data_IF_496460873736
#
_entry.id   IF_496460873736
#
_cell.length_a   1.000
_cell.length_b   1.000
_cell.length_c   1.000
_cell.angle_alpha   90.00
_cell.angle_beta   90.00
_cell.angle_gamma   90.00
#
_symmetry.space_group_name_H-M   'P 1'
#
loop_
_entity.id
_entity.type
_entity.pdbx_description
1 polymer ?
#
# COMPACT_ATOMS: atom_id res chain seq x y z
N UNK A 1 2.28 -28.93 14.33
CA UNK A 1 2.31 -27.46 14.88
C UNK A 1 1.20 -26.40 14.58
N UNK A 2 1.23 -26.84 13.12
CA UNK A 2 1.78 -25.91 11.97
C UNK A 2 0.31 -25.36 11.42
N UNK A 3 -1.18 -26.27 11.24
CA UNK A 3 -2.33 -25.58 11.04
C UNK A 3 -2.57 -24.43 12.13
N UNK A 4 -2.39 -24.46 13.38
CA UNK A 4 -3.06 -23.51 14.28
C UNK A 4 -2.58 -22.25 14.37
N UNK A 5 -0.92 -21.87 13.76
CA UNK A 5 -0.35 -21.11 14.01
C UNK A 5 -0.52 -20.39 12.05
N UNK A 6 -1.20 -21.33 11.25
CA UNK A 6 -1.63 -20.14 9.93
C UNK A 6 -2.88 -20.04 10.01
N UNK A 7 -3.59 -20.61 10.82
CA UNK A 7 -4.69 -19.94 10.88
C UNK A 7 -4.75 -18.86 11.92
N UNK A 8 -4.52 -18.54 12.80
CA UNK A 8 -3.77 -17.39 13.81
C UNK A 8 -3.38 -16.58 12.64
N UNK A 9 -2.55 -16.83 12.18
CA UNK A 9 -1.53 -15.73 11.34
C UNK A 9 -2.82 -15.12 10.35
N UNK A 10 -3.38 -15.88 9.37
CA UNK A 10 -4.44 -15.72 8.62
C UNK A 10 -5.78 -15.04 8.86
N UNK A 11 -6.36 -15.43 10.19
CA UNK A 11 -7.29 -14.15 11.64
C UNK A 11 -6.57 -13.38 11.16
N UNK A 12 -5.68 -12.83 12.03
CA UNK A 12 -4.79 -11.83 12.42
C UNK A 12 -4.86 -10.48 11.13
N UNK A 13 -3.93 -11.42 10.10
CA UNK A 13 -3.51 -10.42 8.96
C UNK A 13 -5.64 -10.44 8.55
N UNK A 14 -6.39 -11.03 8.05
CA UNK A 14 -7.16 -10.33 7.89
C UNK A 14 -8.08 -9.27 8.61
N UNK A 15 -7.96 -9.65 9.99
CA UNK A 15 -8.58 -8.30 10.56
C UNK A 15 -8.12 -6.81 10.30
N UNK A 16 -6.40 -7.11 10.37
CA UNK A 16 -5.90 -6.05 9.55
C UNK A 16 -6.46 -5.53 8.63
N UNK A 17 -6.47 -6.47 7.37
CA UNK A 17 -6.65 -5.95 5.84
C UNK A 17 -8.49 -5.60 5.51
N UNK A 18 -8.76 -5.96 6.36
CA UNK A 18 -10.97 -5.91 6.88
C UNK A 18 -10.63 -4.72 7.71
N UNK A 19 -9.74 -3.67 7.91
CA UNK A 19 -9.85 -2.58 8.51
C UNK A 19 -10.79 -1.38 8.23
N UNK A 20 -11.97 -0.85 8.70
CA UNK A 20 -12.63 -0.02 8.19
C UNK A 20 -11.78 1.54 7.27
N UNK A 21 -10.17 1.50 7.62
CA UNK A 21 -9.50 2.49 7.18
C UNK A 21 -9.12 2.23 5.64
N UNK A 22 -9.55 1.22 5.05
CA UNK A 22 -9.39 0.60 3.21
C UNK A 22 -10.62 0.99 2.62
N UNK A 23 -11.60 1.88 3.13
CA UNK A 23 -12.74 2.40 2.47
C UNK A 23 -12.77 3.67 2.86
N UNK A 24 -11.95 4.73 3.29
CA UNK A 24 -11.86 6.76 3.33
C UNK A 24 -10.74 7.11 2.77
N UNK A 25 -10.83 8.08 2.06
CA UNK A 25 -9.43 9.22 1.95
C UNK A 25 -9.58 9.60 3.02
N UNK A 26 -8.15 9.50 3.45
CA UNK A 26 -7.26 9.48 4.76
C UNK A 26 -6.27 10.54 4.15
N UNK A 27 -5.48 11.15 5.10
CA UNK A 27 -4.77 12.32 5.61
C UNK A 27 -3.32 11.49 5.90
N UNK A 28 -2.41 11.68 5.02
CA UNK A 28 -0.80 10.83 4.58
C UNK A 28 -0.64 10.45 5.41
N UNK A 29 -0.03 10.81 6.91
CA UNK A 29 0.18 9.82 8.01
C UNK A 29 -0.43 8.29 8.32
N UNK A 30 -1.61 8.43 8.58
CA UNK A 30 -2.55 7.20 8.49
C UNK A 30 -2.45 6.65 7.32
N UNK A 31 -2.26 6.10 5.89
CA UNK A 31 -1.87 6.00 5.01
C UNK A 31 -0.56 4.90 5.49
N UNK A 32 0.29 5.92 5.78
CA UNK A 32 1.65 5.20 5.81
C UNK A 32 1.87 4.16 7.58
N UNK A 33 1.23 4.49 8.37
CA UNK A 33 1.05 3.45 8.90
C UNK A 33 0.25 1.96 8.99
N UNK A 34 -0.78 2.17 7.44
CA UNK A 34 -1.74 0.82 7.14
C UNK A 34 -0.64 0.29 5.86
N UNK A 35 -0.10 0.77 5.50
CA UNK A 35 1.34 0.72 4.77
C UNK A 35 2.13 -0.36 5.23
N UNK A 36 2.86 -0.08 6.12
CA UNK A 36 3.49 -0.83 7.01
C UNK A 36 3.14 -1.58 7.56
N UNK A 37 1.65 -1.69 8.37
CA UNK A 37 1.03 -3.17 8.64
C UNK A 37 1.36 -3.91 7.17
N UNK A 38 0.07 -3.86 6.44
CA UNK A 38 0.46 -4.38 4.83
C UNK A 38 1.84 -5.19 4.81
N UNK A 39 2.66 -4.41 4.43
CA UNK A 39 4.09 -4.96 4.00
C UNK A 39 4.50 -5.67 5.40
N UNK A 40 4.30 -5.67 5.91
CA UNK A 40 5.09 -6.75 6.83
C UNK A 40 4.04 -7.60 6.52
N UNK A 41 2.81 -7.60 6.59
CA UNK A 41 2.05 -9.33 6.77
C UNK A 41 2.51 -9.70 4.81
N UNK A 42 2.47 -9.07 3.51
CA UNK A 42 3.30 -9.25 2.65
C UNK A 42 4.90 -10.43 2.71
N UNK A 43 5.70 -10.05 3.39
CA UNK A 43 6.94 -10.11 3.86
C UNK A 43 7.00 -11.35 4.64
N UNK A 44 5.93 -11.61 5.49
CA UNK A 44 5.87 -13.02 6.24
C UNK A 44 5.01 -14.08 5.17
N UNK A 45 4.55 -13.57 4.49
CA UNK A 45 3.87 -14.49 3.37
C UNK A 45 4.52 -15.70 2.52
N UNK A 46 5.62 -15.92 2.04
CA UNK A 46 6.47 -16.06 1.51
C UNK A 46 6.76 -17.76 2.20
N UNK A 47 7.30 -17.28 3.78
CA UNK A 47 7.19 -18.52 4.83
C UNK A 47 5.85 -18.88 5.18
N UNK A 48 5.20 -18.47 5.33
CA UNK A 48 3.45 -18.97 5.69
C UNK A 48 2.98 -20.04 4.03
N UNK A 49 3.35 -19.42 3.29
CA UNK A 49 2.95 -20.24 1.80
C UNK A 49 3.58 -21.57 1.89
N UNK A 50 4.97 -21.60 2.31
CA UNK A 50 5.95 -22.92 2.56
C UNK A 50 5.14 -23.90 3.81
N UNK A 51 5.13 -23.46 4.71
CA UNK A 51 4.67 -23.97 6.04
C UNK A 51 2.86 -24.81 5.61
N UNK A 52 2.07 -24.13 4.75
CA UNK A 52 0.44 -24.57 4.29
C UNK A 52 1.10 -25.90 3.08
N UNK A 53 2.05 -25.66 2.61
CA UNK A 53 2.45 -26.44 1.24
C UNK A 53 3.10 -27.75 2.22
N UNK A 54 3.73 -27.83 3.23
CA UNK A 54 4.52 -28.81 4.28
C UNK A 54 3.55 -29.35 4.92
N UNK A 55 1.76 -28.23 5.53
CA UNK A 55 0.83 -29.18 5.73
C UNK A 55 0.38 -29.70 5.10
N UNK A 56 -0.05 -29.17 3.77
CA UNK A 56 -1.45 -30.03 2.58
C UNK A 56 -0.32 -31.56 1.98
N UNK A 57 1.25 -30.88 1.77
CA UNK A 57 1.47 -32.90 1.75
C UNK A 57 1.64 -33.67 2.79
N UNK A 58 1.52 -33.38 3.81
CA UNK A 58 1.42 -34.16 5.09
C UNK A 58 0.19 -34.87 5.08
N UNK A 59 -1.06 -34.19 5.35
CA UNK A 59 -1.77 -34.14 5.13
C UNK A 59 -2.35 -35.37 4.28
N UNK A 60 -2.07 -35.13 2.48
CA UNK A 60 -1.98 -36.08 1.81
C UNK A 60 -1.78 -37.15 2.11
N UNK A 61 0.00 -37.35 2.70
CA UNK A 61 0.57 -38.52 3.42
C UNK A 61 -0.65 -39.19 3.53
N UNK A 62 -1.20 -38.70 5.08
CA UNK A 62 -1.89 -39.68 5.49
C UNK A 62 -3.02 -39.91 5.14
N UNK A 63 -3.76 -38.86 4.77
CA UNK A 63 -4.94 -39.88 3.45
C UNK A 63 -4.74 -41.17 2.83
N UNK A 64 -3.10 -40.94 2.18
CA UNK A 64 -2.96 -42.51 1.77
C UNK A 64 -2.61 -43.57 2.48
N UNK A 65 -2.55 -43.06 3.95
CA UNK A 65 -2.33 -44.50 4.76
C UNK A 65 -3.62 -44.82 4.99
N UNK A 66 -4.74 -43.76 5.65
CA UNK A 66 -5.60 -44.02 5.90
C UNK A 66 -6.50 -44.85 5.15
N UNK A 67 -6.35 -44.50 3.52
CA UNK A 67 -6.89 -45.30 2.26
C UNK A 67 -6.61 -46.74 2.77
N UNK A 68 -5.48 -47.03 2.77
CA UNK A 68 -4.70 -48.31 2.98
C UNK A 68 -5.36 -48.81 4.05
N UNK A 69 -5.74 -48.41 5.22
CA UNK A 69 -5.96 -48.95 6.39
C UNK A 69 -7.87 -49.28 6.25
N UNK A 70 -8.59 -48.66 5.41
CA UNK A 70 -10.12 -48.88 5.14
C UNK A 70 -10.61 -47.64 6.14
N UNK A 71 -10.08 -46.94 6.89
CA UNK A 71 -10.43 -45.92 7.65
C UNK A 71 -11.12 -44.78 7.10
N UNK A 72 -12.32 -44.92 6.65
CA UNK A 72 -12.88 -43.56 5.62
C UNK A 72 -13.31 -42.64 6.44
N UNK A 73 -14.18 -42.41 8.06
CA UNK A 73 -14.44 -40.93 8.29
C UNK A 73 -13.93 -40.07 8.74
N UNK A 74 -11.94 -40.86 9.34
CA UNK A 74 -11.08 -40.12 9.43
C UNK A 74 -10.41 -39.18 8.47
N UNK A 75 -10.45 -39.86 7.15
CA UNK A 75 -9.57 -39.22 5.91
C UNK A 75 -10.51 -37.94 5.77
N UNK A 76 -12.22 -38.30 5.86
CA UNK A 76 -12.94 -37.17 4.98
C UNK A 76 -12.88 -35.79 5.93
N UNK A 77 -12.40 -36.17 7.49
CA UNK A 77 -12.07 -34.89 8.20
C UNK A 77 -10.75 -34.61 7.81
N UNK A 78 -9.96 -35.01 7.41
CA UNK A 78 -8.66 -34.25 7.23
C UNK A 78 -8.47 -33.90 6.40
N UNK A 79 -9.37 -34.39 4.88
CA UNK A 79 -9.26 -33.60 3.72
C UNK A 79 -10.48 -32.66 3.74
N UNK A 80 -11.01 -32.60 4.52
CA UNK A 80 -11.73 -31.04 4.77
C UNK A 80 -11.62 -29.83 5.36
N UNK A 81 -10.34 -30.59 6.48
CA UNK A 81 -9.48 -29.40 7.17
C UNK A 81 -8.46 -28.79 6.13
N UNK A 82 -7.97 -29.82 5.40
CA UNK A 82 -6.85 -28.91 4.44
C UNK A 82 -7.46 -28.25 3.47
N UNK A 83 -8.40 -28.76 2.94
CA UNK A 83 -9.29 -27.72 1.88
C UNK A 83 -9.89 -26.48 2.71
N UNK A 84 -10.28 -26.63 3.55
CA UNK A 84 -10.67 -25.03 4.40
C UNK A 84 -9.45 -24.22 4.40
N UNK A 85 -8.08 -24.89 4.95
CA UNK A 85 -7.56 -24.10 4.74
C UNK A 85 -6.54 -23.40 3.96
N UNK A 86 -6.75 -24.02 2.58
CA UNK A 86 -6.35 -23.65 1.31
C UNK A 86 -7.15 -22.87 0.79
N UNK A 87 -8.46 -23.01 0.64
CA UNK A 87 -9.30 -21.55 0.69
C UNK A 87 -9.20 -20.72 1.47
N UNK A 88 -9.26 -20.38 2.71
CA UNK A 88 -8.71 -19.73 3.67
C UNK A 88 -7.77 -19.02 2.95
N UNK A 89 -6.77 -19.50 2.95
CA UNK A 89 -5.36 -18.68 2.37
C UNK A 89 -5.67 -17.91 1.09
N UNK A 90 -6.03 -18.77 0.05
CA UNK A 90 -6.38 -17.84 -0.87
C UNK A 90 -6.94 -16.63 -1.21
N UNK A 91 -8.41 -17.12 -0.38
CA UNK A 91 -9.22 -15.53 0.26
C UNK A 91 -8.01 -14.44 0.75
N UNK A 92 -7.44 -15.17 1.98
CA UNK A 92 -6.09 -13.80 2.34
C UNK A 92 -5.74 -13.58 1.15
N UNK A 93 -4.73 -14.25 0.31
CA UNK A 93 -3.92 -13.60 -0.95
C UNK A 93 -4.46 -12.57 -1.56
N UNK A 94 -5.83 -12.96 -1.76
CA UNK A 94 -6.68 -12.11 -2.67
C UNK A 94 -7.03 -10.94 -2.17
N UNK A 95 -7.44 -11.07 -0.81
CA UNK A 95 -7.56 -9.57 -0.22
C UNK A 95 -6.58 -8.75 0.02
N UNK A 96 -5.59 -9.24 0.27
CA UNK A 96 -3.59 -8.74 -0.02
C UNK A 96 -3.51 -8.45 -1.06
N UNK A 97 -3.70 -8.91 -2.10
CA UNK A 97 -3.29 -7.79 -3.14
C UNK A 97 -4.27 -6.92 -3.69
N UNK A 98 -5.79 -6.82 -3.30
CA UNK A 98 -6.20 -6.20 -3.22
C UNK A 98 -5.82 -4.83 -2.37
N UNK A 99 -5.30 -5.13 -1.03
CA UNK A 99 -5.03 -4.32 -0.50
C UNK A 99 -4.09 -3.35 -0.66
N UNK A 100 -2.50 -4.22 -1.22
CA UNK A 100 -1.57 -3.63 -1.94
C UNK A 100 -2.29 -2.47 -3.36
N UNK A 101 -2.50 -2.94 -4.21
CA UNK A 101 -3.19 -2.44 -5.19
C UNK A 101 -3.65 -1.07 -4.54
N UNK A 102 -4.65 -0.90 -3.66
CA UNK A 102 -4.98 0.58 -2.99
C UNK A 102 -4.11 1.28 -2.44
N UNK A 103 -2.87 0.93 -1.75
CA UNK A 103 -2.57 1.55 -1.25
C UNK A 103 -1.37 2.18 -2.26
N UNK A 104 -1.36 1.46 -3.35
CA UNK A 104 -0.20 2.24 -4.35
C UNK A 104 -1.03 2.85 -5.31
N UNK A 105 -2.54 3.45 -5.23
CA UNK A 105 -3.43 4.26 -5.80
C UNK A 105 -3.40 5.14 -4.42
N UNK A 106 -3.78 5.19 -3.02
CA UNK A 106 -3.16 6.31 -2.70
C UNK A 106 -1.95 6.90 -2.55
N UNK A 107 -1.03 6.34 -2.87
CA UNK A 107 0.30 6.65 -2.53
C UNK A 107 0.30 7.80 -3.73
N UNK A 108 -0.24 7.46 -5.39
CA UNK A 108 -0.79 8.01 -6.25
C UNK A 108 -1.35 9.53 -6.02
N UNK A 109 -2.12 9.38 -5.41
CA UNK A 109 -3.25 10.78 -4.79
C UNK A 109 -2.39 11.52 -4.19
N UNK A 110 -2.03 11.12 -3.00
CA UNK A 110 -0.78 11.76 -1.50
C UNK A 110 -0.47 12.49 -2.89
N UNK A 111 0.74 11.91 -3.62
CA UNK A 111 2.18 13.00 -4.51
C UNK A 111 0.97 13.60 -5.47
N UNK A 112 0.00 13.48 -6.25
CA UNK A 112 -0.94 14.48 -6.39
C UNK A 112 -0.72 15.34 -6.12
N UNK A 113 -1.67 15.78 -4.92
CA UNK A 113 -2.33 16.59 -3.50
C UNK A 113 -1.03 17.50 -3.51
N UNK A 114 0.07 16.95 -3.28
CA UNK A 114 1.39 17.30 -3.20
C UNK A 114 1.98 17.94 -3.97
N UNK A 115 1.77 17.90 -5.34
CA UNK A 115 2.46 18.59 -6.36
C UNK A 115 1.28 19.69 -6.78
N UNK A 116 0.06 19.63 -6.30
CA UNK A 116 -1.24 20.81 -6.19
C UNK A 116 -0.63 21.85 -5.58
N UNK A 117 -0.42 21.65 -4.09
CA UNK A 117 -0.07 22.42 -3.24
C UNK A 117 1.58 23.17 -3.24
N UNK A 118 1.92 22.48 -3.62
CA UNK A 118 3.08 23.61 -4.17
C UNK A 118 3.42 23.83 -5.40
N UNK A 119 2.19 23.84 -6.40
CA UNK A 119 2.13 24.83 -7.57
C UNK A 119 1.09 25.96 -6.89
N UNK A 120 0.47 25.60 -6.11
CA UNK A 120 -0.84 26.88 -5.88
C UNK A 120 0.06 27.83 -4.65
N UNK A 121 0.88 27.00 -3.86
CA UNK A 121 1.87 28.03 -3.65
C UNK A 121 3.33 28.79 -4.27
N UNK A 122 3.40 27.98 -5.26
CA UNK A 122 4.04 28.87 -6.58
C UNK A 122 3.35 30.22 -7.37
N UNK A 123 1.95 29.66 -7.37
CA UNK A 123 1.30 30.78 -7.72
C UNK A 123 1.52 32.00 -7.20
N UNK A 124 0.52 31.86 -5.98
CA UNK A 124 0.47 32.52 -4.51
C UNK A 124 1.86 33.52 -4.35
N UNK A 125 2.95 32.43 -4.15
CA UNK A 125 4.19 33.38 -4.25
C UNK A 125 4.08 34.32 -4.97
N UNK A 126 3.91 34.30 -6.51
CA UNK A 126 4.40 34.85 -7.73
C UNK A 126 3.42 36.09 -8.02
N UNK A 127 1.99 36.11 -7.32
CA UNK A 127 1.53 37.35 -7.07
C UNK A 127 1.76 38.09 -6.30
N UNK A 128 1.91 37.50 -5.17
CA UNK A 128 2.73 38.60 -3.68
C UNK A 128 4.02 38.68 -4.20
N UNK A 129 4.67 38.66 -5.32
CA UNK A 129 5.83 39.45 -5.24
C UNK A 129 5.75 40.63 -6.08
N UNK A 130 4.82 39.74 -7.57
CA UNK A 130 4.32 41.21 -8.35
C UNK A 130 3.78 42.40 -7.44
N UNK A 131 2.56 42.06 -6.88
CA UNK A 131 1.74 43.37 -5.96
C UNK A 131 2.81 44.23 -5.32
N UNK A 132 4.21 43.41 -4.88
CA UNK A 132 4.92 44.52 -4.45
C UNK A 132 6.10 44.96 -5.45
N UNK A 133 6.43 44.98 -6.39
CA UNK A 133 6.96 45.22 -7.36
C UNK A 133 6.86 47.33 -7.24
N UNK A 134 7.73 47.84 -7.62
CA UNK A 134 7.77 49.22 -8.06
C UNK A 134 7.02 49.07 -9.26
N UNK A 135 6.38 50.51 -10.04
CA UNK A 135 6.25 50.71 -11.01
C UNK A 135 7.15 50.91 -11.84
N UNK A 136 7.28 50.49 -13.53
CA UNK A 136 8.40 50.82 -14.24
C UNK A 136 9.36 52.21 -14.24
N UNK A 137 10.35 52.23 -13.46
CA UNK A 137 11.47 53.03 -13.82
C UNK A 137 11.75 53.80 -15.01
N UNK A 138 11.21 55.27 -14.97
CA UNK A 138 11.85 56.52 -16.73
C UNK A 138 13.42 56.52 -17.23
N UNK A 139 14.19 55.79 -15.73
CA UNK A 139 15.42 56.14 -15.99
C UNK A 139 15.75 54.68 -16.86
N UNK A 140 16.50 54.69 -17.64
CA UNK A 140 17.39 53.77 -18.01
C UNK A 140 17.82 52.26 -17.35
N UNK A 141 18.63 52.56 -16.55
CA UNK A 141 19.74 52.03 -16.09
C UNK A 141 18.81 51.24 -14.27
N UNK A 142 17.82 52.09 -13.93
CA UNK A 142 16.93 51.14 -13.00
C UNK A 142 15.90 50.26 -13.55
N UNK A 143 15.45 50.72 -15.05
CA UNK A 143 14.76 49.97 -15.38
C UNK A 143 15.76 48.70 -16.19
N UNK A 144 16.87 48.80 -16.51
CA UNK A 144 17.53 47.63 -17.19
C UNK A 144 17.60 46.59 -15.23
N UNK A 145 17.69 47.16 -14.26
CA UNK A 145 17.58 46.07 -12.86
C UNK A 145 16.43 45.73 -12.16
N UNK A 146 15.48 46.71 -13.20
CA UNK A 146 14.10 45.66 -12.91
C UNK A 146 13.92 44.75 -13.82
N UNK A 147 14.11 44.65 -15.03
CA UNK A 147 13.98 43.94 -16.19
C UNK A 147 14.81 42.66 -15.98
N UNK A 148 16.22 43.00 -15.24
CA UNK A 148 17.01 41.53 -14.68
C UNK A 148 16.14 40.86 -13.43
N UNK A 149 15.82 41.63 -12.90
CA UNK A 149 15.27 40.72 -11.21
C UNK A 149 13.98 40.03 -11.57
N UNK A 150 12.98 40.82 -12.42
CA UNK A 150 12.04 39.95 -13.73
C UNK A 150 12.15 38.69 -14.13
N UNK A 151 13.26 38.76 -14.85
CA UNK A 151 14.14 37.86 -15.71
C UNK A 151 14.20 36.64 -14.87
N UNK A 152 15.41 36.70 -13.81
CA UNK A 152 15.38 35.63 -12.61
C UNK A 152 14.37 34.87 -12.05
N UNK A 153 13.30 36.11 -11.88
CA UNK A 153 12.05 35.53 -11.29
C UNK A 153 11.37 34.75 -12.25
N UNK A 154 10.98 34.60 -13.60
CA UNK A 154 10.39 33.84 -14.32
C UNK A 154 11.55 32.55 -14.78
N UNK A 155 12.42 32.29 -14.35
CA UNK A 155 13.46 31.50 -14.67
C UNK A 155 14.41 31.43 -15.96
N UNK A 156 14.34 32.56 -16.42
CA UNK A 156 14.64 33.14 -17.71
C UNK A 156 16.84 33.13 -17.01
N UNK A 157 16.73 32.23 -18.22
CA UNK A 157 18.98 32.17 -18.30
C UNK A 157 19.10 33.48 -18.31
N UNK A 158 20.30 34.00 -18.01
CA UNK A 158 20.79 35.52 -17.74
C UNK A 158 21.88 35.47 -18.80
#
# INVERSE_FOLDING_TARGET
MDFTELHSFITRSKAILQSPEFSMSRKEGSVQELHDKVLAIERERPEKLRKLQEATRSAQALLDQLASEGGSRRADDIQKAAEELNTRWDGFCALLAERLEWLAYQSKILAFYNLWQQLEQAVVNSENWLKVQQPPASEPEPLKHQLERCRVRSGGEV
#
